data_IF_504810368106
#
_entry.id   IF_504810368106
#
_cell.length_a   1.000
_cell.length_b   1.000
_cell.length_c   1.000
_cell.angle_alpha   90.00
_cell.angle_beta   90.00
_cell.angle_gamma   90.00
#
_symmetry.space_group_name_H-M   'P 1'
#
loop_
_entity.id
_entity.type
_entity.pdbx_description
1 polymer ?
#
# COMPACT_ATOMS: atom_id res chain seq x y z
N UNK A 1 24.46 -6.56 3.80
CA UNK A 1 22.53 -6.72 4.03
C UNK A 1 22.54 -5.05 4.24
N UNK A 2 21.65 -4.83 3.73
CA UNK A 2 21.37 -3.29 3.11
C UNK A 2 19.67 -3.24 4.32
N UNK A 3 19.39 -2.26 5.08
CA UNK A 3 18.22 -2.32 5.94
C UNK A 3 17.59 -0.86 5.05
N UNK A 4 16.11 -1.08 5.05
CA UNK A 4 15.28 -0.01 4.89
C UNK A 4 14.94 0.89 5.93
N UNK A 5 15.17 2.10 5.58
CA UNK A 5 14.55 3.19 6.43
C UNK A 5 13.04 3.63 6.82
N UNK A 6 12.59 3.90 7.75
CA UNK A 6 11.00 3.79 7.51
C UNK A 6 10.99 5.31 8.50
N UNK A 7 10.33 6.55 7.58
CA UNK A 7 10.06 7.75 8.30
C UNK A 7 8.99 7.56 8.96
N UNK A 8 8.64 7.42 9.90
CA UNK A 8 7.83 7.54 11.20
C UNK A 8 7.06 9.24 11.27
N UNK A 9 7.90 9.88 11.01
CA UNK A 9 6.75 11.31 11.28
C UNK A 9 6.45 11.57 9.69
N UNK A 10 6.80 10.71 8.47
CA UNK A 10 5.75 10.96 7.09
C UNK A 10 4.86 9.87 6.65
N UNK A 11 3.62 10.71 6.53
CA UNK A 11 2.74 9.19 5.76
C UNK A 11 3.13 9.68 4.26
N UNK A 12 4.09 10.58 3.61
CA UNK A 12 4.31 10.61 2.11
C UNK A 12 4.89 9.62 1.32
N UNK A 13 5.55 9.63 0.25
CA UNK A 13 6.36 8.35 -0.38
C UNK A 13 7.80 9.28 -0.17
N UNK A 14 9.08 8.43 0.44
CA UNK A 14 10.43 8.92 0.51
C UNK A 14 10.89 8.72 -0.59
N UNK A 15 10.89 9.50 -1.71
CA UNK A 15 11.49 9.43 -2.78
C UNK A 15 12.87 9.92 -3.55
N UNK A 16 13.37 10.91 -2.41
CA UNK A 16 14.94 11.38 -2.90
C UNK A 16 16.01 10.35 -2.34
N UNK A 17 16.00 9.83 -1.36
CA UNK A 17 16.67 8.74 -0.64
C UNK A 17 15.96 7.57 -0.66
N UNK A 18 16.96 6.41 -2.00
CA UNK A 18 16.68 5.13 -1.79
C UNK A 18 16.58 4.17 -0.84
N UNK A 19 15.86 3.80 -0.97
CA UNK A 19 15.91 2.26 0.44
C UNK A 19 15.19 3.43 1.80
N UNK A 20 14.52 4.73 1.54
CA UNK A 20 13.70 5.55 2.86
C UNK A 20 12.21 5.35 2.28
N UNK A 21 11.57 4.82 3.21
CA UNK A 21 10.32 5.08 2.65
C UNK A 21 9.26 5.64 3.86
N UNK A 22 8.08 6.13 3.40
CA UNK A 22 7.18 7.23 4.51
C UNK A 22 6.48 5.66 5.23
N UNK A 23 5.85 6.24 6.57
CA UNK A 23 5.17 5.04 7.41
C UNK A 23 3.82 5.12 7.14
N UNK A 24 2.68 5.49 6.79
CA UNK A 24 1.00 5.32 6.81
C UNK A 24 0.63 4.11 7.78
N UNK A 25 1.56 3.85 8.51
CA UNK A 25 1.28 2.64 9.43
C UNK A 25 1.00 1.21 8.81
N UNK A 26 1.19 0.97 8.34
CA UNK A 26 1.15 -0.71 7.22
C UNK A 26 2.37 -0.77 6.56
N UNK A 27 2.96 -1.83 6.24
CA UNK A 27 4.06 -2.78 5.65
C UNK A 27 3.49 -2.84 4.23
N UNK A 28 2.60 -2.89 3.67
CA UNK A 28 2.24 -2.41 2.23
C UNK A 28 2.27 -0.82 1.72
N UNK A 29 2.07 -0.46 2.51
CA UNK A 29 2.30 1.01 2.00
C UNK A 29 4.10 1.47 2.10
N UNK A 30 5.01 0.87 2.89
CA UNK A 30 6.29 0.54 2.85
C UNK A 30 6.52 0.18 1.62
N UNK A 31 5.94 -1.24 0.79
CA UNK A 31 6.68 -1.73 -0.28
C UNK A 31 5.74 -1.30 -1.41
N UNK A 32 4.71 -0.26 -1.53
CA UNK A 32 4.18 0.28 -2.58
C UNK A 32 5.11 1.11 -2.90
N UNK A 33 5.52 2.37 -1.76
CA UNK A 33 6.68 2.91 -1.96
C UNK A 33 8.34 2.79 -2.48
N UNK A 34 8.72 1.75 -2.04
CA UNK A 34 9.66 1.02 -2.30
C UNK A 34 9.88 0.23 -4.05
N UNK A 35 8.19 0.03 -4.06
CA UNK A 35 8.78 -0.44 -5.84
C UNK A 35 8.66 0.59 -6.38
N UNK A 36 7.79 2.10 -6.31
CA UNK A 36 7.90 3.11 -6.84
C UNK A 36 9.19 3.72 -7.08
N UNK A 37 10.08 3.73 -5.96
CA UNK A 37 11.77 3.77 -6.34
C UNK A 37 12.09 2.66 -7.29
N UNK A 38 11.81 2.12 -7.69
CA UNK A 38 12.87 0.99 -8.75
C UNK A 38 11.94 1.68 -9.86
N UNK A 39 11.11 2.33 -10.12
CA UNK A 39 10.39 3.31 -11.50
C UNK A 39 9.63 2.15 -12.42
N UNK A 40 8.61 1.12 -12.45
CA UNK A 40 8.11 -0.28 -13.01
C UNK A 40 7.38 0.24 -13.73
N UNK A 41 7.22 0.04 -14.82
CA UNK A 41 5.56 0.39 -16.12
C UNK A 41 4.38 0.31 -15.19
N UNK A 42 4.40 -0.18 -14.67
CA UNK A 42 2.99 -1.25 -12.97
C UNK A 42 3.36 -1.95 -12.38
N UNK A 43 2.47 -1.47 -10.89
CA UNK A 43 2.47 -2.08 -10.22
C UNK A 43 0.74 -2.89 -9.64
N UNK A 44 0.89 -4.15 -9.45
CA UNK A 44 -0.38 -4.23 -9.11
C UNK A 44 -0.52 -5.04 -6.82
N UNK A 45 -2.22 -3.97 -6.92
CA UNK A 45 -1.75 -4.23 -5.62
C UNK A 45 -2.85 -5.18 -5.15
N UNK A 46 -1.94 -6.09 -4.22
CA UNK A 46 -3.36 -7.41 -3.82
C UNK A 46 -3.36 -7.55 -2.43
N UNK A 47 -4.83 -8.05 -1.95
CA UNK A 47 -4.30 -7.80 -0.41
C UNK A 47 -4.48 -6.16 0.18
N UNK A 48 -5.01 -5.64 -0.63
CA UNK A 48 -4.87 -3.87 -0.24
C UNK A 48 -6.26 -3.41 0.39
N UNK A 49 -6.99 -4.35 1.25
CA UNK A 49 -8.51 -4.29 1.64
C UNK A 49 -8.48 -2.53 1.82
N UNK A 50 -7.70 -2.35 3.14
CA UNK A 50 -7.73 -1.01 3.73
C UNK A 50 -9.44 -1.37 4.70
N UNK A 51 -10.02 -2.25 5.15
CA UNK A 51 -10.60 -2.95 6.15
C UNK A 51 -10.81 -3.60 6.88
N UNK A 52 -11.76 -3.71 7.74
CA UNK A 52 -11.46 -4.54 9.15
C UNK A 52 -13.37 -4.88 9.83
N UNK A 53 -14.05 -4.21 8.73
CA UNK A 53 -15.44 -5.18 9.09
C UNK A 53 -15.95 -6.01 7.38
N UNK A 54 -15.01 -6.68 6.92
CA UNK A 54 -14.81 -8.34 6.40
C UNK A 54 -13.74 -8.86 6.55
N UNK A 55 -13.77 -8.95 8.08
CA UNK A 55 -12.50 -9.65 8.30
C UNK A 55 -10.89 -9.04 9.17
N UNK A 56 -10.23 -8.86 9.85
CA UNK A 56 -9.08 -8.73 10.01
C UNK A 56 -7.88 -8.71 9.64
N UNK A 57 -7.35 -10.03 9.20
CA UNK A 57 -6.56 -10.48 7.83
C UNK A 57 -7.27 -11.53 6.96
N UNK A 58 -6.14 -11.90 6.07
CA UNK A 58 -6.91 -13.35 5.33
C UNK A 58 -6.51 -14.31 6.57
N UNK A 59 -5.82 -14.42 7.35
CA UNK A 59 -5.10 -15.44 8.24
C UNK A 59 -5.96 -14.96 9.56
N UNK A 60 -6.70 -14.20 9.84
CA UNK A 60 -7.73 -14.12 11.18
C UNK A 60 -6.65 -13.02 12.19
N UNK A 61 -7.59 -13.17 13.26
CA UNK A 61 -6.56 -12.15 13.96
C UNK A 61 -5.14 -12.70 14.51
N UNK A 62 -4.33 -11.94 15.33
CA UNK A 62 -3.06 -12.04 15.09
C UNK A 62 -2.69 -12.81 16.90
N UNK A 63 -2.25 -13.72 17.09
CA UNK A 63 -2.08 -14.53 19.02
C UNK A 63 -1.92 -13.47 19.69
N UNK A 64 -2.30 -13.85 21.14
CA UNK A 64 -2.17 -12.84 22.03
C UNK A 64 -0.54 -12.20 22.00
N UNK A 65 -0.58 -10.83 22.27
CA UNK A 65 1.10 -10.10 22.73
C UNK A 65 1.14 -9.15 20.92
N UNK A 66 0.06 -9.51 19.95
CA UNK A 66 0.27 -8.72 18.58
C UNK A 66 -0.76 -7.85 18.47
N UNK A 67 -0.42 -6.74 17.98
CA UNK A 67 -1.78 -5.62 17.91
C UNK A 67 -2.63 -6.19 16.23
N UNK A 68 -3.58 -6.36 16.50
CA UNK A 68 -5.05 -6.51 15.50
C UNK A 68 -5.30 -5.16 14.81
N UNK A 69 -5.84 -4.46 14.15
CA UNK A 69 -5.75 -3.29 13.27
C UNK A 69 -7.51 -2.75 13.70
N UNK A 70 -7.38 -1.55 13.99
CA UNK A 70 -8.74 -0.77 14.20
C UNK A 70 -9.44 -0.17 13.24
N UNK A 71 -10.45 0.53 13.24
CA UNK A 71 -11.27 0.76 12.49
C UNK A 71 -10.28 1.96 11.80
N UNK A 72 -9.88 2.81 13.10
CA UNK A 72 -8.70 4.20 12.47
C UNK A 72 -7.60 3.77 11.85
N UNK A 73 -7.21 2.62 11.67
CA UNK A 73 -5.75 2.03 11.40
C UNK A 73 -6.35 2.20 9.89
N UNK A 74 -7.21 1.20 9.65
CA UNK A 74 -7.53 1.51 7.97
C UNK A 74 -8.08 2.19 7.67
N UNK A 75 -8.79 3.28 8.11
CA UNK A 75 -9.23 4.67 7.80
C UNK A 75 -7.84 5.66 7.39
N UNK A 76 -6.56 5.56 7.84
CA UNK A 76 -5.91 6.15 8.12
C UNK A 76 -4.95 5.63 6.70
N UNK A 77 -4.60 4.35 6.67
CA UNK A 77 -4.27 3.56 6.14
C UNK A 77 -4.74 3.75 3.92
N UNK A 78 -5.88 3.58 4.12
CA UNK A 78 -7.16 4.17 2.86
C UNK A 78 -6.46 5.62 2.67
N UNK A 79 -6.38 6.68 3.60
CA UNK A 79 -5.92 7.92 2.90
C UNK A 79 -5.11 8.30 2.79
N UNK A 80 -3.95 7.60 3.44
CA UNK A 80 -2.93 7.78 2.87
C UNK A 80 -2.32 7.27 1.50
N UNK A 81 -2.83 5.55 1.61
CA UNK A 81 -2.44 5.12 0.16
C UNK A 81 -3.33 6.16 -1.02
N UNK A 82 -4.17 6.60 -0.85
CA UNK A 82 -5.08 6.87 -1.97
C UNK A 82 -4.07 8.19 -2.25
N UNK A 83 -3.98 8.59 -1.09
CA UNK A 83 -2.83 10.32 -1.34
C UNK A 83 -1.79 10.23 -1.92
N UNK A 84 -1.35 8.76 -2.27
CA UNK A 84 -0.33 8.93 -3.27
C UNK A 84 0.21 8.57 -4.58
N UNK A 85 -1.37 8.09 -4.57
CA UNK A 85 -2.33 7.85 -6.31
C UNK A 85 -1.51 8.92 -7.28
N UNK A 86 -1.91 10.50 -7.21
CA UNK A 86 -1.71 11.07 -8.07
C UNK A 86 0.21 11.34 -8.56
N UNK A 87 0.73 11.36 -7.19
CA UNK A 87 2.01 11.39 -7.34
C UNK A 87 2.68 10.30 -7.90
N UNK A 88 1.91 9.29 -8.00
CA UNK A 88 2.75 8.06 -8.56
C UNK A 88 2.84 8.04 -9.80
N UNK A 89 1.55 8.16 -10.40
CA UNK A 89 0.99 8.62 -11.80
C UNK A 89 1.89 9.76 -12.73
N UNK A 90 2.02 10.73 -11.79
CA UNK A 90 2.98 11.41 -12.65
C UNK A 90 4.34 11.43 -12.81
N UNK A 91 4.86 10.11 -12.07
CA UNK A 91 6.33 9.48 -12.40
C UNK A 91 5.86 8.58 -13.56
N UNK A 92 5.11 8.24 -13.73
CA UNK A 92 5.03 7.38 -15.16
C UNK A 92 4.60 5.86 -14.46
N UNK A 93 4.16 6.01 -13.35
CA UNK A 93 3.65 4.76 -12.84
C UNK A 93 2.66 4.15 -12.95
N UNK A 94 1.90 3.13 -13.64
CA UNK A 94 0.56 2.55 -13.66
C UNK A 94 0.43 2.36 -12.02
N UNK A 95 -0.67 2.29 -11.30
CA UNK A 95 -0.63 1.53 -9.71
C UNK A 95 -2.37 0.29 -9.73
N UNK A 96 -2.69 -0.69 -10.48
CA UNK A 96 -3.46 -1.75 -10.42
C UNK A 96 -4.15 -1.72 -9.05
N UNK A 97 -5.23 -1.58 -8.84
CA UNK A 97 -6.06 -2.58 -7.25
C UNK A 97 -6.88 -3.55 -7.74
N UNK A 98 -6.30 -4.87 -7.40
CA UNK A 98 -6.05 -6.18 -7.57
C UNK A 98 -6.89 -6.73 -6.36
N UNK A 99 -7.50 -6.02 -5.30
CA UNK A 99 -8.15 -6.04 -4.06
C UNK A 99 -9.41 -5.98 -4.40
N UNK A 100 -10.67 -7.22 -4.78
CA UNK A 100 -11.88 -6.80 -5.11
C UNK A 100 -12.18 -5.80 -3.89
N UNK A 101 -12.07 -6.18 -3.22
CA UNK A 101 -12.82 -5.27 -1.43
C UNK A 101 -12.30 -4.58 -1.25
N UNK A 102 -11.53 -3.51 -1.66
CA UNK A 102 -10.68 -2.57 -1.15
C UNK A 102 -11.39 -1.70 -0.96
N UNK A 103 -10.60 -0.34 0.04
CA UNK A 103 -11.49 1.03 -0.05
C UNK A 103 -10.91 1.59 -0.17
N UNK A 104 -9.98 1.62 -0.71
CA UNK A 104 -8.98 2.95 -2.08
C UNK A 104 -10.13 2.98 -3.18
N UNK A 105 -9.81 4.56 -3.60
CA UNK A 105 -10.68 5.05 -4.54
C UNK A 105 -10.25 5.92 -5.81
N UNK A 106 -8.51 6.03 -5.34
CA UNK A 106 -7.91 6.69 -6.28
C UNK A 106 -7.25 5.61 -7.19
N UNK A 107 -7.16 4.70 -7.41
CA UNK A 107 -6.83 3.29 -8.01
C UNK A 107 -7.83 3.17 -8.99
N UNK A 108 -7.32 2.33 -10.26
CA UNK A 108 -8.30 1.57 -11.38
C UNK A 108 -8.38 0.03 -10.65
N UNK A 109 -9.49 -0.51 -10.45
CA UNK A 109 -9.50 -1.74 -10.20
C UNK A 109 -9.62 -2.60 -11.85
N UNK A 110 -9.03 -3.97 -11.09
CA UNK A 110 -8.80 -4.84 -12.37
C UNK A 110 -8.82 -6.19 -11.31
N UNK A 111 -9.00 -7.72 -12.00
CA UNK A 111 -8.61 -8.83 -11.94
C UNK A 111 -7.05 -8.93 -11.99
N UNK A 112 -6.71 -9.78 -11.04
CA UNK A 112 -5.04 -9.57 -11.26
C UNK A 112 -4.44 -10.68 -12.16
N UNK A 113 -5.49 -11.55 -12.83
CA UNK A 113 -5.40 -12.03 -14.13
C UNK A 113 -4.99 -11.24 -15.29
N UNK A 114 -6.00 -9.97 -15.26
CA UNK A 114 -5.98 -8.94 -16.69
C UNK A 114 -4.72 -8.13 -16.36
N UNK A 115 -4.61 -7.68 -15.16
CA UNK A 115 -3.29 -7.59 -14.48
C UNK A 115 -1.74 -7.93 -14.87
N UNK A 116 -1.56 -8.89 -15.26
CA UNK A 116 -0.45 -9.62 -15.35
C UNK A 116 -0.36 -10.10 -16.67
N UNK A 117 -1.78 -9.77 -17.42
CA UNK A 117 -1.75 -9.89 -18.84
C UNK A 117 -0.18 -8.70 -19.85
N UNK A 118 0.45 -9.46 -20.54
CA UNK A 118 1.56 -8.18 -20.88
C UNK A 118 1.08 -8.04 -22.78
#
# INVERSE_FOLDING_TARGET
>A
MQHLRTNREGDRLGLIERGSVGWAGNSGFHMLNLAVQMQPRRVALVGFDMRVDHGLHWHGSHPEGLSNPTAANTDRWRRCTDAVAEPIAAMGVEVVNCSPISALRNYRFADLEEALEC
#
